data_IF_755742614905
#
_entry.id   IF_755742614905
#
_cell.length_a   1.000
_cell.length_b   1.000
_cell.length_c   1.000
_cell.angle_alpha   90.00
_cell.angle_beta   90.00
_cell.angle_gamma   90.00
#
_symmetry.space_group_name_H-M   'P 1'
#
loop_
_entity.id
_entity.type
_entity.pdbx_description
1 polymer ?
#
# COMPACT_ATOMS: atom_id res chain seq x y z
N UNK A 1 27.29 -14.21 -0.11
CA UNK A 1 26.80 -12.74 0.05
C UNK A 1 25.47 -13.15 0.45
N UNK A 2 24.90 -13.20 1.16
CA UNK A 2 23.39 -13.43 1.29
C UNK A 2 22.32 -11.87 0.94
N UNK A 3 21.74 -11.95 -0.12
CA UNK A 3 20.77 -10.95 -0.19
C UNK A 3 19.33 -10.74 0.29
N UNK A 4 19.43 -10.47 1.55
CA UNK A 4 18.78 -10.66 2.94
C UNK A 4 17.82 -9.45 3.02
N UNK A 5 17.28 -8.81 1.57
CA UNK A 5 16.49 -8.01 1.36
C UNK A 5 14.84 -8.21 0.79
N UNK A 6 14.87 -10.08 1.37
CA UNK A 6 13.65 -10.55 0.95
C UNK A 6 12.14 -10.39 1.86
N UNK A 7 10.99 -10.13 2.38
CA UNK A 7 10.37 -10.14 2.87
C UNK A 7 9.81 -11.27 2.91
N UNK A 8 9.97 -12.87 3.66
CA UNK A 8 9.53 -13.94 3.64
C UNK A 8 8.09 -13.82 4.01
N UNK A 9 6.84 -14.57 3.51
CA UNK A 9 5.71 -15.08 3.63
C UNK A 9 5.66 -16.49 4.25
N UNK A 10 5.07 -16.98 5.31
CA UNK A 10 5.13 -18.19 5.93
C UNK A 10 3.52 -18.55 6.81
N UNK A 11 2.85 -19.62 5.86
CA UNK A 11 1.42 -19.65 6.50
C UNK A 11 1.83 -20.26 7.84
N UNK A 12 0.90 -19.90 8.45
CA UNK A 12 0.74 -20.38 9.90
C UNK A 12 0.10 -21.94 9.83
N UNK A 13 1.36 -22.84 10.44
CA UNK A 13 0.55 -23.96 10.11
C UNK A 13 -0.70 -24.44 11.18
N UNK A 14 -1.30 -25.40 10.78
CA UNK A 14 -2.95 -25.41 10.94
C UNK A 14 -3.12 -26.35 12.29
N UNK A 15 -3.72 -26.31 13.33
CA UNK A 15 -3.39 -26.66 14.66
C UNK A 15 -3.41 -28.35 14.53
N UNK A 16 -4.10 -28.97 13.58
CA UNK A 16 -3.97 -30.15 13.19
C UNK A 16 -2.70 -31.27 12.76
N UNK A 17 -1.43 -30.29 12.43
CA UNK A 17 -0.65 -30.33 11.51
C UNK A 17 0.80 -30.36 12.64
N UNK A 18 0.52 -30.06 14.24
CA UNK A 18 1.14 -30.05 15.05
C UNK A 18 1.73 -31.68 15.93
N UNK A 19 1.18 -32.78 15.12
CA UNK A 19 1.64 -34.06 15.86
C UNK A 19 2.25 -34.78 15.31
N UNK A 20 2.94 -34.62 14.07
CA UNK A 20 4.06 -35.53 13.61
C UNK A 20 5.58 -35.01 14.01
N UNK A 21 6.83 -36.04 14.55
CA UNK A 21 7.39 -35.79 14.96
C UNK A 21 8.56 -35.34 13.92
N UNK A 22 9.01 -33.88 13.97
CA UNK A 22 9.73 -33.41 12.56
C UNK A 22 11.11 -32.51 12.91
N UNK A 23 12.13 -33.39 12.05
CA UNK A 23 13.51 -32.76 12.63
C UNK A 23 13.65 -32.31 11.29
N UNK A 24 12.76 -30.69 11.35
CA UNK A 24 13.33 -29.93 10.18
C UNK A 24 12.55 -28.66 10.68
N UNK A 25 13.03 -27.43 9.69
CA UNK A 25 12.51 -25.98 10.20
C UNK A 25 11.21 -26.16 9.97
N UNK A 26 10.30 -25.22 11.37
CA UNK A 26 8.76 -25.70 11.49
C UNK A 26 8.00 -24.73 10.10
N UNK A 27 8.88 -23.68 9.55
CA UNK A 27 7.92 -23.05 8.46
C UNK A 27 8.57 -23.32 7.19
N UNK A 28 8.39 -23.66 6.26
CA UNK A 28 8.79 -23.19 4.68
C UNK A 28 8.06 -21.61 3.83
N UNK A 29 9.17 -20.69 3.81
CA UNK A 29 8.84 -19.36 2.83
C UNK A 29 7.86 -20.02 2.19
N UNK A 30 6.81 -19.77 1.80
CA UNK A 30 5.81 -20.14 0.77
C UNK A 30 6.07 -18.54 -0.55
N UNK A 31 6.23 -17.69 -0.14
CA UNK A 31 6.67 -16.94 -1.29
C UNK A 31 7.40 -15.66 -0.68
N UNK A 32 8.27 -14.76 -1.70
CA UNK A 32 9.16 -13.97 -1.21
C UNK A 32 8.81 -12.31 -1.51
N UNK A 33 8.55 -11.46 -1.43
CA UNK A 33 7.84 -10.07 -1.79
C UNK A 33 9.19 -9.37 -1.81
N UNK A 34 9.62 -9.03 -2.99
CA UNK A 34 10.77 -8.35 -3.61
C UNK A 34 10.84 -6.75 -2.77
N UNK A 35 10.91 -6.80 -1.98
CA UNK A 35 11.03 -4.98 -1.35
C UNK A 35 11.51 -3.77 -2.19
N UNK A 36 12.85 -4.66 -3.02
CA UNK A 36 13.45 -3.36 -3.90
C UNK A 36 12.36 -3.31 -4.96
N UNK A 37 11.20 -3.58 -5.42
CA UNK A 37 10.30 -3.45 -6.20
C UNK A 37 9.12 -2.38 -5.26
N UNK A 38 8.76 -2.45 -4.72
CA UNK A 38 7.98 -1.82 -3.61
C UNK A 38 8.68 -0.38 -3.23
N UNK A 39 9.63 0.01 -3.01
CA UNK A 39 11.01 0.81 -2.93
C UNK A 39 11.63 1.42 -3.60
N UNK A 40 11.41 0.79 -5.02
CA UNK A 40 12.05 1.65 -5.94
C UNK A 40 11.89 3.19 -6.17
N UNK A 41 13.18 3.85 -6.31
CA UNK A 41 12.90 5.17 -6.50
C UNK A 41 12.76 5.78 -4.74
N UNK A 42 12.86 5.30 -3.89
CA UNK A 42 12.22 5.70 -2.99
C UNK A 42 13.65 5.92 -1.79
N UNK A 43 13.87 6.55 -0.65
CA UNK A 43 14.90 6.67 -0.16
C UNK A 43 15.69 5.26 0.56
N UNK A 44 16.57 5.21 1.06
CA UNK A 44 17.28 3.96 1.25
C UNK A 44 16.63 3.42 2.40
N UNK A 45 15.63 4.31 3.28
CA UNK A 45 14.68 4.23 4.53
C UNK A 45 12.93 3.88 4.50
N UNK A 46 13.21 3.35 3.20
CA UNK A 46 11.56 3.03 2.53
C UNK A 46 11.29 2.19 3.81
N UNK A 47 9.90 2.43 4.53
CA UNK A 47 9.20 2.28 5.12
C UNK A 47 7.52 2.08 4.73
N UNK A 48 7.07 0.91 4.84
CA UNK A 48 5.40 0.90 4.67
C UNK A 48 4.86 1.31 5.99
N UNK A 49 4.14 2.55 5.54
CA UNK A 49 3.63 2.91 7.28
C UNK A 49 2.33 2.10 7.36
N UNK A 50 1.51 2.09 6.22
CA UNK A 50 0.47 1.31 6.39
C UNK A 50 0.09 1.21 4.95
N UNK A 51 -0.79 -0.23 4.60
CA UNK A 51 -1.28 -0.68 3.01
C UNK A 51 -2.50 -1.38 3.55
N UNK A 52 -3.17 -1.33 2.30
CA UNK A 52 -4.49 -1.35 2.04
C UNK A 52 -4.51 -1.94 0.45
N UNK A 53 -5.35 -3.63 0.09
CA UNK A 53 -6.30 -3.65 -1.02
C UNK A 53 -7.47 -2.88 -1.31
N UNK A 54 -7.51 -2.70 -2.54
CA UNK A 54 -8.54 -2.06 -2.57
C UNK A 54 -9.19 -2.30 -4.29
N UNK A 55 -10.03 -2.38 -4.51
CA UNK A 55 -10.98 -3.01 -5.77
C UNK A 55 -9.04 -3.10 -7.16
N UNK A 56 -8.28 -4.46 -6.35
CA UNK A 56 -7.59 -4.74 -7.63
C UNK A 56 -6.75 -4.37 -7.14
N UNK A 57 -6.14 -3.28 -6.56
CA UNK A 57 -5.12 -2.42 -6.14
C UNK A 57 -4.57 -2.29 -4.87
N UNK A 58 -3.42 -2.67 -4.86
CA UNK A 58 -2.56 -2.66 -3.32
C UNK A 58 -2.17 -1.37 -3.20
N UNK A 59 -2.19 -0.28 -2.19
CA UNK A 59 -1.97 0.72 -1.96
C UNK A 59 -0.96 0.72 -0.66
N UNK A 60 0.20 1.86 -0.99
CA UNK A 60 0.66 1.59 0.74
C UNK A 60 1.40 2.82 0.90
N UNK A 61 1.00 3.18 1.74
CA UNK A 61 1.42 4.31 2.54
C UNK A 61 3.44 4.68 2.84
N UNK A 62 4.20 4.85 2.02
CA UNK A 62 5.56 5.02 2.49
C UNK A 62 5.60 6.19 3.37
N UNK A 63 5.83 6.28 4.28
CA UNK A 63 5.58 7.78 5.30
C UNK A 63 7.34 8.47 5.27
N UNK A 64 8.41 7.87 4.96
CA UNK A 64 9.17 8.37 5.42
C UNK A 64 9.58 9.48 3.71
N UNK A 65 9.06 8.64 2.44
CA UNK A 65 9.06 9.29 1.55
C UNK A 65 7.79 10.18 1.22
N UNK A 66 7.07 10.50 2.14
CA UNK A 66 5.71 11.14 2.25
C UNK A 66 5.15 10.50 0.55
N UNK A 67 5.08 9.74 0.34
CA UNK A 67 4.21 9.03 -0.78
C UNK A 67 3.31 8.01 -0.89
N UNK A 68 1.82 8.30 -1.34
CA UNK A 68 1.14 7.08 -1.31
C UNK A 68 1.32 6.65 -2.66
N UNK A 69 1.22 5.34 -2.86
CA UNK A 69 1.86 4.16 -4.36
C UNK A 69 0.98 3.03 -4.21
N UNK A 70 0.42 3.25 -5.36
CA UNK A 70 -1.08 2.08 -5.66
C UNK A 70 0.36 1.03 -7.20
N UNK A 71 -0.29 -0.53 -6.56
CA UNK A 71 0.23 -1.34 -7.68
C UNK A 71 -1.05 -2.09 -7.90
N UNK A 72 -0.64 -2.65 -9.20
CA UNK A 72 -1.45 -4.06 -9.48
C UNK A 72 -0.90 -4.73 -9.27
N UNK A 73 -1.71 -6.17 -8.65
CA UNK A 73 -1.42 -7.12 -8.10
C UNK A 73 -1.03 -8.61 -9.51
N UNK A 74 -1.78 -8.18 -10.07
CA UNK A 74 -1.44 -8.98 -11.64
C UNK A 74 -0.78 -8.48 -12.36
N UNK A 75 0.04 -7.65 -12.48
CA UNK A 75 0.81 -7.32 -13.22
C UNK A 75 2.25 -6.82 -13.01
N UNK A 76 1.73 -6.75 -11.33
CA UNK A 76 3.54 -6.04 -10.64
C UNK A 76 3.71 -4.61 -10.70
N UNK A 77 2.88 -4.03 -11.59
CA UNK A 77 3.31 -2.67 -11.91
C UNK A 77 2.59 -1.56 -10.97
N UNK A 78 3.66 -0.88 -10.78
CA UNK A 78 2.77 0.15 -10.20
C UNK A 78 1.90 1.12 -10.96
N UNK A 79 0.85 1.50 -10.44
CA UNK A 79 -0.04 2.28 -11.30
C UNK A 79 -0.18 3.67 -10.91
N UNK A 80 -0.22 4.23 -9.62
CA UNK A 80 0.33 5.30 -9.66
C UNK A 80 0.86 6.02 -8.46
N UNK A 81 1.23 7.34 -8.18
CA UNK A 81 2.29 7.77 -6.92
C UNK A 81 1.79 9.14 -6.91
N UNK A 82 1.28 9.31 -5.26
CA UNK A 82 0.06 10.45 -4.81
C UNK A 82 2.00 11.38 -3.72
N UNK A 83 2.05 12.44 -3.98
CA UNK A 83 2.64 13.01 -3.04
C UNK A 83 1.64 13.31 -1.87
N UNK A 84 2.20 13.01 -0.64
CA UNK A 84 1.38 13.25 0.96
C UNK A 84 1.69 14.74 1.34
N UNK A 85 0.81 15.26 2.02
CA UNK A 85 1.14 16.82 2.37
C UNK A 85 1.83 16.84 3.63
N UNK A 86 2.61 17.40 3.50
CA UNK A 86 3.94 17.76 5.00
C UNK A 86 2.70 18.38 6.41
N UNK A 87 3.09 17.65 6.90
CA UNK A 87 2.84 18.54 8.50
C UNK A 87 3.82 18.78 9.13
N UNK A 88 3.46 20.08 9.53
CA UNK A 88 4.39 21.13 9.99
C UNK A 88 5.58 19.86 11.30
N UNK A 89 7.08 20.56 10.73
CA UNK A 89 8.27 20.04 11.74
C UNK A 89 8.46 19.83 12.81
N UNK A 90 8.91 18.97 13.59
CA UNK A 90 8.54 18.86 15.52
C UNK A 90 8.38 17.08 15.59
N UNK A 91 7.70 16.70 14.79
CA UNK A 91 7.14 15.56 15.51
C UNK A 91 7.90 13.93 14.21
N UNK A 92 8.13 13.02 14.83
CA UNK A 92 8.04 11.60 13.76
C UNK A 92 7.24 11.15 13.30
N UNK A 93 6.61 11.61 12.03
CA UNK A 93 5.58 11.32 11.59
C UNK A 93 4.93 10.06 10.90
N UNK A 94 4.24 8.90 11.32
CA UNK A 94 3.81 7.88 11.07
C UNK A 94 2.51 7.61 10.57
N UNK A 95 2.49 7.62 9.76
CA UNK A 95 0.60 7.32 9.00
C UNK A 95 0.69 5.93 9.56
N UNK A 96 -0.19 5.91 10.68
CA UNK A 96 -1.02 4.73 11.59
C UNK A 96 -2.21 4.10 10.67
N UNK A 97 -2.51 4.34 10.18
CA UNK A 97 -3.93 4.22 9.62
C UNK A 97 -4.43 4.68 8.19
N UNK A 98 -5.08 3.92 6.90
CA UNK A 98 -5.33 4.28 5.77
C UNK A 98 -7.13 4.28 5.64
N UNK A 99 -8.20 3.93 5.23
CA UNK A 99 -9.31 3.80 4.53
C UNK A 99 -9.50 4.62 3.28
N UNK A 100 -9.12 3.85 2.90
CA UNK A 100 -10.34 4.48 0.92
C UNK A 100 -11.48 4.18 0.79
N UNK A 101 -12.09 4.84 0.03
CA UNK A 101 -13.47 4.99 -0.44
C UNK A 101 -13.39 5.83 -1.66
N UNK A 102 -14.47 4.82 -2.34
CA UNK A 102 -14.93 5.53 -3.96
C UNK A 102 -15.99 6.37 -3.31
N UNK A 103 -16.08 8.02 -4.39
CA UNK A 103 -16.87 8.77 -3.96
C UNK A 103 -17.26 9.62 -5.48
N UNK A 104 -18.18 10.53 -5.18
CA UNK A 104 -18.59 10.97 -6.36
C UNK A 104 -19.89 10.40 -7.91
N UNK A 105 -20.16 10.99 -8.08
CA UNK A 105 -21.31 10.31 -9.46
C UNK A 105 -20.63 9.24 -10.03
N UNK A 106 -21.00 8.09 -10.53
CA UNK A 106 -20.97 7.28 -11.50
C UNK A 106 -21.19 8.07 -12.68
N UNK A 107 -20.33 9.03 -13.28
CA UNK A 107 -20.78 9.70 -14.38
C UNK A 107 -21.16 8.80 -15.60
N UNK A 108 -22.25 7.67 -15.73
CA UNK A 108 -23.09 7.45 -16.64
C UNK A 108 -23.89 9.02 -17.13
N UNK A 109 -23.41 9.41 -17.99
CA UNK A 109 -23.69 10.43 -18.28
C UNK A 109 -24.60 9.75 -19.35
N UNK A 110 -26.23 10.09 -19.32
CA UNK A 110 -27.22 9.83 -20.24
C UNK A 110 -26.69 10.22 -21.66
N UNK A 111 -25.82 10.40 -22.03
CA UNK A 111 -25.01 10.59 -23.43
C UNK A 111 -24.40 9.98 -23.90
N UNK A 112 -23.55 8.86 -22.88
CA UNK A 112 -22.56 7.65 -23.19
C UNK A 112 -21.53 8.22 -23.00
N UNK A 113 -20.60 9.52 -23.05
CA UNK A 113 -19.43 10.02 -22.68
C UNK A 113 -19.27 9.54 -21.28
N UNK A 114 -18.69 8.15 -20.91
CA UNK A 114 -17.53 7.78 -19.58
C UNK A 114 -17.07 8.55 -19.65
N UNK A 115 -16.55 9.54 -18.82
CA UNK A 115 -15.01 10.15 -18.01
C UNK A 115 -14.72 9.31 -17.03
N UNK A 116 -13.71 8.13 -17.49
CA UNK A 116 -13.31 7.19 -16.69
C UNK A 116 -12.46 7.55 -15.06
N UNK A 117 -12.61 9.06 -14.86
CA UNK A 117 -12.16 9.33 -14.04
C UNK A 117 -12.82 9.23 -12.07
N UNK A 118 -12.69 8.13 -12.41
CA UNK A 118 -12.94 7.72 -10.75
C UNK A 118 -12.57 8.33 -9.37
N UNK A 119 -13.25 8.54 -8.72
CA UNK A 119 -12.88 9.71 -7.62
C UNK A 119 -12.21 8.95 -6.07
N UNK A 120 -11.51 8.84 -5.79
CA UNK A 120 -11.21 7.90 -4.51
C UNK A 120 -11.17 9.15 -3.19
N UNK A 121 -11.53 9.06 -2.34
CA UNK A 121 -11.03 9.69 -1.19
C UNK A 121 -10.32 8.74 0.02
N UNK A 122 -9.16 9.32 0.14
CA UNK A 122 -7.87 8.98 1.39
C UNK A 122 -8.11 9.11 2.52
N UNK A 123 -8.72 8.70 3.63
CA UNK A 123 -8.51 9.01 5.15
C UNK A 123 -7.19 8.95 5.48
N UNK A 124 -6.41 9.62 6.26
CA UNK A 124 -4.98 9.07 6.97
C UNK A 124 -5.05 9.55 8.38
N UNK A 125 -4.71 8.73 9.04
CA UNK A 125 -4.52 8.88 10.67
C UNK A 125 -3.46 9.33 11.44
N UNK A 126 -2.93 10.41 11.55
CA UNK A 126 -1.36 10.81 12.49
C UNK A 126 -2.02 10.08 14.02
N UNK A 127 -0.67 10.06 14.69
CA UNK A 127 -1.20 9.82 16.24
C UNK A 127 -0.35 11.14 17.04
N UNK A 128 0.63 11.59 16.61
CA UNK A 128 1.44 12.67 17.45
C UNK A 128 1.72 13.84 15.96
N UNK A 129 1.01 14.51 16.15
CA UNK A 129 -0.72 15.07 17.22
C UNK A 129 -1.24 14.41 16.07
N UNK A 130 -2.46 13.86 17.19
CA UNK A 130 -3.71 13.12 16.71
C UNK A 130 -4.23 13.75 15.57
N UNK A 131 -4.21 13.72 14.04
CA UNK A 131 -5.09 14.35 13.20
C UNK A 131 -5.49 13.32 12.16
N UNK A 132 -6.76 13.75 11.43
CA UNK A 132 -7.06 12.97 10.23
C UNK A 132 -7.29 14.11 9.39
N UNK A 133 -6.76 13.60 7.85
CA UNK A 133 -6.63 13.85 6.93
C UNK A 133 -7.46 13.17 5.72
N UNK A 134 -8.09 14.15 4.99
CA UNK A 134 -9.19 13.44 4.23
C UNK A 134 -8.77 14.33 1.96
N UNK A 135 -7.83 13.12 1.87
CA UNK A 135 -7.54 13.58 0.59
C UNK A 135 -8.06 12.94 -0.93
N UNK A 136 -8.22 13.64 -1.72
CA UNK A 136 -9.10 13.06 -3.18
C UNK A 136 -8.02 13.05 -3.95
N UNK A 137 -8.13 11.55 -4.35
CA UNK A 137 -7.11 10.98 -4.93
C UNK A 137 -8.12 10.52 -6.36
N UNK A 138 -7.16 11.33 -7.90
CA UNK A 138 -8.05 10.93 -9.18
C UNK A 138 -7.46 9.24 -9.53
N UNK A 139 -8.17 8.36 -10.14
CA UNK A 139 -7.68 7.60 -10.95
C UNK A 139 -7.89 7.45 -12.04
N UNK A 140 -6.89 7.01 -13.23
CA UNK A 140 -6.95 6.67 -14.26
C UNK A 140 -5.51 7.25 -14.67
N UNK A 141 -4.64 6.94 -15.86
CA UNK A 141 -3.30 7.12 -16.16
C UNK A 141 -3.24 8.73 -16.13
N UNK A 142 -2.31 8.58 -15.20
CA UNK A 142 -1.41 10.17 -14.71
C UNK A 142 -0.83 10.24 -16.01
N UNK A 143 -1.31 11.11 -16.99
CA UNK A 143 -0.43 11.78 -17.94
C UNK A 143 0.63 12.41 -16.97
N UNK A 144 1.58 12.22 -16.87
CA UNK A 144 2.89 13.11 -16.41
C UNK A 144 3.75 13.34 -17.87
#
# INVERSE_FOLDING_TARGET
VGDENGLEVYSIPSPEQTQTTRTGPLLFPESSLNTRIICKGLSKECKAGSMQFFEGLLYIVHDNDRVLRSWDLTTGQMTNEYLLPWVNNGYEKQWEGMALFRFGPEKRNLRGNTSPSSLLRLYLALDTPPQIWSIVLGEGPSGW
#
